data_IF_681920378397
#
_entry.id   IF_681920378397
#
_cell.length_a   1.000
_cell.length_b   1.000
_cell.length_c   1.000
_cell.angle_alpha   90.00
_cell.angle_beta   90.00
_cell.angle_gamma   90.00
#
_symmetry.space_group_name_H-M   'P 1'
#
loop_
_entity.id
_entity.type
_entity.pdbx_description
1 polymer ?
#
# COMPACT_ATOMS: atom_id res chain seq x y z
N UNK A 1 -11.05 6.97 77.23
CA UNK A 1 -11.68 7.03 75.80
C UNK A 1 -10.59 6.84 74.82
N UNK A 2 -9.75 6.30 75.15
CA UNK A 2 -9.82 4.69 74.50
C UNK A 2 -9.74 5.03 72.78
N UNK A 3 -8.31 4.35 72.64
CA UNK A 3 -7.51 4.03 71.64
C UNK A 3 -7.85 2.63 70.87
N UNK A 4 -8.79 2.52 70.14
CA UNK A 4 -9.61 1.34 69.39
C UNK A 4 -9.48 1.26 67.94
N UNK A 5 -8.63 0.97 67.69
CA UNK A 5 -8.44 -0.27 67.24
C UNK A 5 -8.52 0.06 65.21
N UNK A 6 -7.23 0.29 64.27
CA UNK A 6 -7.16 -0.19 63.26
C UNK A 6 -6.92 -1.78 63.10
N UNK A 7 -8.08 -2.51 62.75
CA UNK A 7 -7.78 -3.80 62.94
C UNK A 7 -7.53 -4.10 61.00
N UNK A 8 -6.16 -3.90 60.60
CA UNK A 8 -5.32 -4.35 59.73
C UNK A 8 -5.47 -5.82 60.06
N UNK A 9 -6.60 -6.85 59.37
CA UNK A 9 -6.42 -8.11 59.10
C UNK A 9 -5.69 -8.39 58.28
N UNK A 10 -3.88 -8.52 58.48
CA UNK A 10 -3.10 -9.47 57.84
C UNK A 10 -3.36 -10.30 57.50
N UNK A 11 -3.88 -11.07 56.57
CA UNK A 11 -3.60 -12.28 55.46
C UNK A 11 -2.33 -12.76 55.44
N UNK A 12 -1.80 -13.56 55.96
CA UNK A 12 0.10 -13.88 55.77
C UNK A 12 -0.67 -14.96 54.83
N UNK A 13 -0.83 -15.09 53.04
CA UNK A 13 -0.49 -16.06 52.22
C UNK A 13 0.59 -16.71 52.03
N UNK A 14 1.22 -17.77 53.16
CA UNK A 14 2.40 -18.80 52.85
C UNK A 14 2.09 -19.17 51.29
N UNK A 15 3.18 -18.94 50.14
CA UNK A 15 2.99 -19.49 49.40
C UNK A 15 4.72 -20.53 49.32
N UNK A 16 3.96 -22.25 48.98
CA UNK A 16 4.55 -23.02 48.99
C UNK A 16 5.67 -22.77 47.37
N UNK A 17 6.90 -22.82 47.37
CA UNK A 17 7.18 -22.73 46.30
C UNK A 17 7.72 -24.03 45.54
N UNK A 18 6.89 -24.43 44.99
CA UNK A 18 7.14 -25.89 44.20
C UNK A 18 7.81 -25.63 42.74
N UNK A 19 9.29 -26.05 43.05
CA UNK A 19 10.08 -26.31 42.18
C UNK A 19 9.61 -27.60 41.34
N UNK A 20 8.75 -26.40 40.22
CA UNK A 20 8.65 -26.91 38.82
C UNK A 20 9.93 -26.86 37.58
N UNK A 21 10.84 -27.21 37.81
CA UNK A 21 11.62 -27.23 36.76
C UNK A 21 11.71 -27.73 35.53
N UNK A 22 9.88 -27.71 34.84
CA UNK A 22 10.26 -28.33 33.40
C UNK A 22 11.23 -27.97 32.41
N UNK A 23 11.94 -28.78 32.43
CA UNK A 23 13.26 -28.74 31.37
C UNK A 23 12.38 -27.96 29.87
N UNK A 24 12.47 -26.98 29.39
CA UNK A 24 12.29 -26.28 28.31
C UNK A 24 13.87 -26.79 27.59
N UNK A 25 13.29 -27.70 26.53
CA UNK A 25 14.42 -27.94 25.16
C UNK A 25 13.84 -27.03 24.63
N UNK A 26 15.08 -26.25 23.70
CA UNK A 26 14.68 -25.20 23.02
C UNK A 26 14.50 -25.76 21.53
N UNK A 27 13.14 -25.65 21.37
CA UNK A 27 12.70 -25.62 19.67
C UNK A 27 13.58 -24.88 18.45
N UNK A 28 14.20 -25.75 18.22
CA UNK A 28 15.06 -25.08 16.89
C UNK A 28 13.72 -24.50 15.66
N UNK A 29 13.45 -23.14 15.94
CA UNK A 29 12.59 -22.46 15.53
C UNK A 29 13.24 -21.94 13.60
N UNK A 30 12.67 -22.35 12.60
CA UNK A 30 13.16 -22.01 11.55
C UNK A 30 12.97 -20.92 11.03
N UNK A 31 13.22 -20.03 11.22
CA UNK A 31 13.28 -18.55 10.99
C UNK A 31 12.57 -18.64 9.58
N UNK A 32 11.76 -18.14 8.20
CA UNK A 32 11.87 -18.46 6.97
C UNK A 32 12.77 -17.16 7.26
N UNK A 33 13.62 -17.01 6.04
CA UNK A 33 14.33 -15.65 5.69
C UNK A 33 13.55 -15.20 4.82
N UNK A 34 12.86 -13.61 5.21
CA UNK A 34 11.86 -12.94 3.75
C UNK A 34 13.05 -13.00 2.48
N UNK A 35 13.92 -12.56 3.06
CA UNK A 35 15.16 -12.44 1.37
C UNK A 35 15.01 -13.66 0.36
N UNK A 36 14.19 -14.60 0.17
CA UNK A 36 14.35 -15.64 -0.93
C UNK A 36 12.99 -15.16 -1.75
N UNK A 37 12.77 -14.25 -2.46
CA UNK A 37 11.89 -14.51 -3.72
C UNK A 37 12.79 -13.34 -5.13
N UNK A 38 13.30 -14.28 -5.36
CA UNK A 38 14.12 -13.66 -6.87
C UNK A 38 13.67 -14.85 -7.63
N UNK A 39 12.87 -14.54 -8.70
CA UNK A 39 12.01 -14.73 -9.93
C UNK A 39 11.23 -13.73 -9.98
N UNK A 40 12.05 -12.31 -10.77
CA UNK A 40 11.56 -10.97 -10.67
C UNK A 40 10.88 -11.42 -12.10
N UNK A 41 10.47 -12.14 -13.00
CA UNK A 41 9.89 -11.61 -14.35
C UNK A 41 8.26 -10.96 -14.35
N UNK A 42 8.47 -9.56 -13.52
CA UNK A 42 7.51 -9.13 -13.11
C UNK A 42 6.45 -9.20 -14.83
N UNK A 43 5.12 -9.69 -14.49
CA UNK A 43 4.40 -9.96 -15.85
C UNK A 43 4.38 -8.64 -16.42
N UNK A 44 4.06 -8.97 -18.06
CA UNK A 44 3.57 -7.20 -18.79
C UNK A 44 2.20 -6.95 -18.61
N UNK A 45 1.49 -5.68 -18.85
CA UNK A 45 0.68 -5.02 -18.46
C UNK A 45 -0.63 -6.05 -19.12
N UNK A 46 -1.55 -6.59 -18.45
CA UNK A 46 -2.69 -7.74 -19.11
C UNK A 46 -3.78 -6.27 -19.89
N UNK A 47 -3.92 -6.16 -21.04
CA UNK A 47 -4.80 -5.32 -22.02
C UNK A 47 -6.37 -5.82 -21.41
N UNK A 48 -6.73 -6.74 -21.09
CA UNK A 48 -8.21 -7.51 -21.03
C UNK A 48 -8.55 -6.55 -19.45
N UNK A 49 -7.66 -5.67 -18.98
CA UNK A 49 -7.70 -4.65 -17.90
C UNK A 49 -8.80 -3.52 -18.23
N UNK A 50 -8.17 -3.27 -19.45
CA UNK A 50 -8.63 -2.27 -19.81
C UNK A 50 -10.22 -2.01 -20.05
N UNK A 51 -11.15 -3.16 -19.71
CA UNK A 51 -12.57 -3.29 -19.86
C UNK A 51 -12.79 -2.70 -18.73
N UNK A 52 -11.84 -2.82 -17.51
CA UNK A 52 -12.43 -2.23 -16.43
C UNK A 52 -11.59 -1.41 -16.04
N UNK A 53 -11.08 -0.61 -16.62
CA UNK A 53 -9.83 0.53 -16.32
C UNK A 53 -10.35 1.92 -16.88
N UNK A 54 -10.05 3.16 -16.22
CA UNK A 54 -10.61 4.28 -16.38
C UNK A 54 -9.72 5.32 -15.76
N UNK A 55 -10.09 6.47 -16.75
CA UNK A 55 -9.00 7.32 -16.20
C UNK A 55 -9.48 8.21 -15.08
N UNK A 56 -8.53 8.26 -14.46
CA UNK A 56 -9.10 9.01 -12.92
C UNK A 56 -9.53 10.62 -12.47
N UNK A 57 -9.32 11.13 -13.72
CA UNK A 57 -9.54 12.76 -14.06
C UNK A 57 -11.17 12.52 -14.65
N UNK A 58 -10.79 11.95 -16.13
CA UNK A 58 -12.00 12.05 -16.84
C UNK A 58 -13.10 11.44 -16.69
N UNK A 59 -12.85 10.06 -15.95
CA UNK A 59 -13.76 9.02 -16.02
C UNK A 59 -13.72 7.95 -17.22
N UNK A 60 -12.90 8.18 -18.34
CA UNK A 60 -13.65 7.70 -19.73
C UNK A 60 -12.53 6.68 -19.99
N UNK A 61 -12.00 5.72 -21.15
CA UNK A 61 -11.58 4.43 -20.61
C UNK A 61 -10.37 5.14 -21.61
N UNK A 62 -8.90 4.26 -21.42
CA UNK A 62 -7.73 4.12 -21.80
C UNK A 62 -7.16 3.28 -22.81
N UNK A 63 -6.19 4.05 -23.33
CA UNK A 63 -5.67 3.41 -24.69
C UNK A 63 -4.79 2.54 -24.00
N UNK A 64 -4.49 1.36 -24.49
CA UNK A 64 -3.00 0.88 -23.91
C UNK A 64 -1.60 1.18 -24.94
N UNK A 65 -0.65 1.72 -24.74
CA UNK A 65 0.46 1.81 -25.88
C UNK A 65 1.86 0.98 -25.45
N UNK A 66 1.86 -0.22 -26.11
CA UNK A 66 2.77 -1.20 -25.35
C UNK A 66 4.14 -0.58 -25.91
N UNK A 67 4.21 0.46 -26.28
CA UNK A 67 5.92 0.95 -27.20
C UNK A 67 6.17 1.69 -26.23
N UNK A 68 5.75 2.38 -25.36
CA UNK A 68 5.98 3.68 -24.08
C UNK A 68 5.23 2.82 -23.22
N UNK A 69 4.50 1.93 -22.90
CA UNK A 69 4.57 0.89 -21.91
C UNK A 69 3.58 2.50 -20.56
N UNK A 70 2.52 2.46 -21.43
CA UNK A 70 1.31 3.79 -21.08
C UNK A 70 -0.29 3.43 -21.00
N UNK A 71 -0.70 4.16 -20.31
CA UNK A 71 -1.84 4.29 -20.32
C UNK A 71 -2.59 5.80 -21.01
N UNK A 72 -2.84 6.03 -22.09
CA UNK A 72 -3.06 7.01 -22.79
C UNK A 72 -4.73 7.41 -22.59
N UNK A 73 -4.73 8.79 -22.21
CA UNK A 73 -6.30 9.44 -22.73
C UNK A 73 -5.89 10.61 -23.53
N UNK A 74 -6.97 9.88 -24.31
CA UNK A 74 -6.82 10.97 -25.69
C UNK A 74 -7.51 12.25 -25.11
N UNK A 75 -8.08 12.55 -25.04
CA UNK A 75 -9.11 13.65 -24.78
C UNK A 75 -8.23 14.63 -23.78
N UNK A 76 -7.37 14.08 -22.85
CA UNK A 76 -7.16 15.13 -21.91
C UNK A 76 -5.55 15.16 -22.79
N UNK A 77 -5.03 14.08 -23.29
CA UNK A 77 -3.73 14.61 -23.93
C UNK A 77 -2.42 14.12 -23.09
N UNK A 78 -3.00 13.30 -21.86
CA UNK A 78 -2.15 12.87 -20.63
C UNK A 78 -1.95 11.33 -20.93
N UNK A 79 -0.88 10.56 -20.15
CA UNK A 79 -0.47 9.18 -20.34
C UNK A 79 0.39 9.03 -18.87
N UNK A 80 -0.44 7.68 -18.12
CA UNK A 80 -0.16 7.57 -17.12
C UNK A 80 1.12 5.87 -17.49
N UNK A 81 2.14 6.19 -16.58
CA UNK A 81 3.32 5.20 -17.10
C UNK A 81 2.58 3.91 -15.81
N UNK A 82 3.51 2.62 -16.60
CA UNK A 82 3.04 1.57 -15.98
C UNK A 82 4.67 1.03 -15.54
N UNK A 83 4.68 0.50 -14.23
CA UNK A 83 6.10 0.42 -13.52
C UNK A 83 5.69 -0.89 -12.90
N UNK A 84 6.44 -1.79 -13.42
CA UNK A 84 6.62 -3.41 -12.61
C UNK A 84 4.90 -3.57 -13.34
N UNK A 85 4.57 -3.49 -13.67
CA UNK A 85 3.16 -4.10 -14.48
C UNK A 85 1.99 -3.53 -13.82
N UNK A 86 2.28 -2.39 -12.88
CA UNK A 86 1.44 -1.76 -12.15
C UNK A 86 1.23 -0.40 -12.41
N UNK A 87 0.12 0.06 -13.06
CA UNK A 87 -0.96 1.74 -13.64
C UNK A 87 0.08 2.51 -12.18
N UNK A 88 0.48 3.17 -12.64
CA UNK A 88 0.87 4.51 -11.53
C UNK A 88 -0.16 5.97 -12.38
N UNK A 89 -1.67 5.69 -11.54
CA UNK A 89 -2.45 6.51 -11.89
C UNK A 89 -2.94 7.97 -11.34
N UNK A 90 -1.37 8.24 -10.60
CA UNK A 90 -1.37 9.83 -10.03
C UNK A 90 -1.74 10.85 -10.38
N UNK A 91 -2.26 11.76 -10.82
CA UNK A 91 -2.69 12.74 -11.67
C UNK A 91 -1.44 13.65 -12.06
N UNK A 92 -0.48 14.08 -10.57
CA UNK A 92 0.22 14.78 -11.12
C UNK A 92 1.54 14.03 -11.58
N UNK A 93 1.76 12.68 -11.78
CA UNK A 93 2.88 11.81 -12.08
C UNK A 93 2.53 11.59 -13.71
N UNK A 94 1.22 12.19 -14.13
CA UNK A 94 0.77 11.72 -15.75
C UNK A 94 1.70 12.66 -16.57
N UNK A 95 2.24 11.97 -17.71
CA UNK A 95 3.27 12.79 -18.27
C UNK A 95 1.99 13.66 -19.88
N UNK A 96 2.49 14.66 -19.65
CA UNK A 96 1.67 15.18 -21.12
C UNK A 96 2.19 14.40 -22.12
N UNK A 97 1.28 14.11 -23.74
CA UNK A 97 1.61 13.52 -24.39
C UNK A 97 1.93 14.37 -26.00
N UNK A 98 0.92 15.41 -25.67
CA UNK A 98 0.61 16.89 -26.38
C UNK A 98 -0.50 16.65 -26.46
N UNK A 99 -1.34 17.80 -26.71
CA UNK A 99 -2.53 18.74 -27.55
C UNK A 99 -2.17 19.71 -27.32
N UNK A 100 -1.82 20.87 -27.98
CA UNK A 100 -2.14 22.42 -28.41
C UNK A 100 -2.62 22.51 -29.62
N UNK A 101 -3.81 22.73 -30.01
CA UNK A 101 -4.23 24.18 -30.67
C UNK A 101 -4.10 25.12 -29.95
N UNK A 102 -4.94 24.78 -28.59
CA UNK A 102 -5.49 26.08 -28.06
C UNK A 102 -5.28 26.54 -26.95
N UNK A 103 -4.23 26.43 -26.29
CA UNK A 103 -3.88 27.33 -25.37
C UNK A 103 -4.05 28.64 -25.11
N UNK A 104 -4.31 29.28 -26.07
CA UNK A 104 -4.21 30.54 -26.25
C UNK A 104 -6.12 30.98 -26.41
N UNK A 105 -6.67 30.48 -25.88
CA UNK A 105 -8.06 31.70 -25.67
C UNK A 105 -7.93 32.26 -24.17
N UNK A 106 -7.06 33.17 -24.70
CA UNK A 106 -7.01 33.94 -23.30
C UNK A 106 -8.45 34.86 -23.00
N UNK A 107 -9.25 35.18 -22.75
CA UNK A 107 -10.44 35.67 -23.20
C UNK A 107 -10.25 37.23 -22.90
N UNK A 108 -9.65 37.54 -23.92
CA UNK A 108 -9.46 38.98 -23.93
C UNK A 108 -10.79 39.45 -24.45
N UNK A 109 -11.14 40.49 -23.23
CA UNK A 109 -11.80 42.08 -23.49
C UNK A 109 -12.86 42.07 -23.82
N UNK A 110 -13.99 42.15 -23.37
CA UNK A 110 -14.74 43.53 -23.30
C UNK A 110 -16.05 43.53 -22.57
#
# INVERSE_FOLDING_TARGET
MDLIVIETVRISRYVKQGSLLQRITPASVLVRSFTDVKDEVQPPFDASLLEFLVCPLSKKPLRYEAKTNELINEELGIAYPIIDGIPNMIPQEARLIRKDPDASVSPAQE
#
